data_IF_329157767728
#
_entry.id   IF_329157767728
#
_cell.length_a   1.000
_cell.length_b   1.000
_cell.length_c   1.000
_cell.angle_alpha   90.00
_cell.angle_beta   90.00
_cell.angle_gamma   90.00
#
_symmetry.space_group_name_H-M   'P 1'
#
loop_
_entity.id
_entity.type
_entity.pdbx_description
1 polymer ?
#
# COMPACT_ATOMS: atom_id res chain seq x y z
N UNK A 1 -17.93 -1.82 13.65
CA UNK A 1 -17.33 -1.97 12.46
C UNK A 1 -16.04 -2.84 12.67
N UNK A 2 -15.67 -3.66 12.25
CA UNK A 2 -14.56 -4.80 12.81
C UNK A 2 -13.14 -3.38 12.59
N UNK A 3 -12.69 -3.88 13.89
CA UNK A 3 -11.15 -4.04 14.00
C UNK A 3 -10.18 -5.12 14.32
N UNK A 4 -9.30 -5.46 13.58
CA UNK A 4 -8.65 -6.73 13.52
C UNK A 4 -7.08 -6.45 14.90
N UNK A 5 -7.37 -6.92 16.06
CA UNK A 5 -6.00 -6.72 17.12
C UNK A 5 -4.82 -7.28 16.06
N UNK A 6 -4.04 -6.53 16.14
CA UNK A 6 -2.08 -6.70 15.70
C UNK A 6 -1.28 -7.46 16.82
N UNK A 7 -0.18 -7.85 16.24
CA UNK A 7 0.45 -8.35 17.09
C UNK A 7 1.32 -7.33 18.06
N UNK A 8 1.45 -6.03 17.40
CA UNK A 8 2.09 -5.10 18.65
C UNK A 8 0.45 -4.44 19.62
N UNK A 9 -0.23 -4.58 19.47
CA UNK A 9 -1.55 -4.48 20.25
C UNK A 9 -2.38 -2.98 19.78
N UNK A 10 -2.10 -2.96 18.02
CA UNK A 10 -2.70 -2.01 17.38
C UNK A 10 -4.24 -2.38 17.28
N UNK A 11 -5.02 -1.51 16.61
CA UNK A 11 -6.69 -2.39 15.90
C UNK A 11 -6.62 -1.86 14.60
N UNK A 12 -6.18 -2.52 13.81
CA UNK A 12 -6.59 -2.21 12.24
C UNK A 12 -7.96 -2.37 11.83
N UNK A 13 -8.31 -1.39 11.49
CA UNK A 13 -9.68 -1.39 10.56
C UNK A 13 -9.49 -2.21 9.29
N UNK A 14 -10.75 -2.76 9.08
CA UNK A 14 -10.90 -3.14 7.96
C UNK A 14 -12.32 -3.33 7.45
N UNK A 15 -12.77 -2.26 6.83
CA UNK A 15 -14.06 -2.16 6.13
C UNK A 15 -14.87 -3.51 5.36
N UNK A 16 -15.60 -3.75 5.88
CA UNK A 16 -16.76 -5.07 5.12
C UNK A 16 -17.83 -4.92 5.00
N UNK A 17 -18.20 -5.32 4.21
CA UNK A 17 -19.51 -4.86 3.68
C UNK A 17 -19.97 -5.90 2.44
N UNK A 18 -21.19 -6.60 1.84
CA UNK A 18 -21.59 -6.98 1.38
C UNK A 18 -21.82 -8.75 1.61
N UNK A 19 -22.05 -9.72 1.14
CA UNK A 19 -21.96 -11.03 0.98
C UNK A 19 -22.05 -11.90 0.44
N UNK A 20 -21.48 -12.96 0.29
CA UNK A 20 -21.04 -14.09 -0.79
C UNK A 20 -19.63 -14.28 -0.94
N UNK A 21 -19.30 -14.37 -2.06
CA UNK A 21 -17.70 -14.48 -2.59
C UNK A 21 -16.89 -13.30 -2.02
N UNK A 22 -15.74 -14.03 -1.35
CA UNK A 22 -14.99 -13.14 -0.27
C UNK A 22 -13.70 -12.75 -1.55
N UNK A 23 -13.64 -11.27 -1.48
CA UNK A 23 -13.06 -10.14 -2.28
C UNK A 23 -12.26 -9.30 -0.97
N UNK A 24 -11.02 -9.49 -1.12
CA UNK A 24 -10.44 -8.67 -0.33
C UNK A 24 -9.25 -7.44 -1.50
N UNK A 25 -9.69 -6.29 -1.19
CA UNK A 25 -9.09 -4.88 -1.72
C UNK A 25 -7.97 -4.45 -1.25
N UNK A 26 -6.47 -4.23 -1.52
CA UNK A 26 -5.61 -3.79 -0.84
C UNK A 26 -5.15 -1.98 -1.85
N UNK A 27 -5.96 -1.47 -1.02
CA UNK A 27 -5.46 0.14 -1.25
C UNK A 27 -3.82 0.71 -1.65
N UNK A 28 -3.96 1.47 -2.91
CA UNK A 28 -2.82 2.18 -2.65
C UNK A 28 -2.30 3.69 -1.34
N UNK A 29 -1.19 3.80 -1.17
CA UNK A 29 -0.60 4.81 -0.64
C UNK A 29 -1.63 6.20 -0.41
N UNK A 30 -2.28 6.30 0.96
CA UNK A 30 -3.54 7.63 1.29
C UNK A 30 -4.43 7.19 1.02
N UNK A 31 -5.00 6.32 0.43
CA UNK A 31 -6.03 5.87 0.07
C UNK A 31 -7.17 5.17 1.29
N UNK A 32 -8.08 5.97 1.39
CA UNK A 32 -8.66 4.96 2.21
C UNK A 32 -9.99 4.35 1.87
N UNK A 33 -10.79 2.98 2.43
CA UNK A 33 -11.40 2.30 2.14
C UNK A 33 -12.96 2.23 1.74
N UNK A 34 -13.12 3.60 2.13
CA UNK A 34 -14.61 3.97 1.63
C UNK A 34 -14.19 4.92 0.44
N UNK A 35 -13.10 4.77 -0.34
CA UNK A 35 -13.13 5.43 -1.86
C UNK A 35 -13.43 4.55 -2.21
N UNK A 36 -13.05 3.16 -2.64
CA UNK A 36 -14.24 2.35 -3.01
C UNK A 36 -15.56 1.75 -2.91
N UNK A 37 -16.42 2.66 -2.03
CA UNK A 37 -17.71 2.41 -2.23
C UNK A 37 -18.10 2.65 -3.90
N UNK A 38 -17.52 3.58 -4.42
CA UNK A 38 -18.77 3.70 -5.57
C UNK A 38 -18.83 3.03 -6.49
N UNK A 39 -17.18 2.35 -6.55
CA UNK A 39 -17.11 1.27 -7.66
C UNK A 39 -17.85 -0.63 -7.25
N UNK A 40 -17.31 -0.46 -5.91
CA UNK A 40 -18.18 -1.98 -5.56
C UNK A 40 -19.29 -2.46 -4.77
N UNK A 41 -20.01 -1.14 -4.08
CA UNK A 41 -21.17 -1.17 -3.31
C UNK A 41 -22.46 -2.04 -4.49
N UNK A 42 -22.31 -2.10 -5.60
CA UNK A 42 -23.63 -2.29 -6.61
C UNK A 42 -23.13 -3.63 -6.95
N UNK A 43 -21.90 -4.25 -6.05
CA UNK A 43 -21.70 -6.16 -6.40
C UNK A 43 -21.53 -6.86 -5.16
N UNK A 44 -22.60 -5.45 -3.90
CA UNK A 44 -22.61 -6.29 -2.34
C UNK A 44 -23.47 -7.22 -2.58
N UNK A 45 -24.51 -7.79 -3.17
CA UNK A 45 -25.38 -8.92 -3.25
C UNK A 45 -24.89 -10.31 -3.85
N UNK A 46 -23.64 -9.93 -4.37
CA UNK A 46 -22.78 -11.16 -4.99
C UNK A 46 -21.14 -11.27 -4.24
N UNK A 47 -20.72 -10.18 -3.55
CA UNK A 47 -19.51 -9.98 -3.28
C UNK A 47 -19.32 -9.36 -1.42
N UNK A 48 -18.67 -10.38 -0.33
CA UNK A 48 -18.28 -9.61 0.55
C UNK A 48 -17.00 -9.02 0.33
N UNK A 49 -16.95 -7.59 0.51
CA UNK A 49 -15.47 -7.21 0.59
C UNK A 49 -14.97 -7.23 1.64
N UNK A 50 -13.79 -6.84 2.06
CA UNK A 50 -12.47 -6.76 2.84
C UNK A 50 -11.42 -5.67 2.44
N UNK A 51 -11.85 -4.36 3.10
CA UNK A 51 -10.50 -3.09 2.36
C UNK A 51 -9.93 -2.51 3.90
N UNK A 52 -8.57 -3.47 3.92
CA UNK A 52 -7.83 -2.54 5.21
C UNK A 52 -7.78 -1.13 4.55
N UNK A 53 -7.82 -0.44 5.60
CA UNK A 53 -7.18 0.57 5.73
C UNK A 53 -5.76 0.76 6.51
N UNK A 54 -4.78 0.96 5.76
CA UNK A 54 -3.40 1.18 5.94
C UNK A 54 -3.29 1.78 7.37
N UNK A 55 -2.60 1.69 8.28
CA UNK A 55 -1.79 2.48 9.25
C UNK A 55 -1.60 3.73 9.16
N UNK A 56 -2.12 4.88 10.27
CA UNK A 56 -2.07 5.86 9.58
C UNK A 56 -3.12 6.90 8.52
N UNK A 57 -4.19 6.09 7.86
CA UNK A 57 -5.10 6.46 7.36
C UNK A 57 -6.41 5.77 7.26
N UNK A 58 -7.44 6.34 7.04
CA UNK A 58 -9.12 6.18 7.32
C UNK A 58 -9.29 5.53 8.64
N UNK A 59 -10.03 4.43 9.21
CA UNK A 59 -10.08 4.29 10.53
C UNK A 59 -8.81 3.55 11.06
N UNK A 60 -7.99 3.50 10.56
CA UNK A 60 -6.75 3.03 11.25
C UNK A 60 -5.36 4.57 11.38
N UNK A 61 -6.39 5.53 11.48
CA UNK A 61 -4.90 6.94 11.45
C UNK A 61 -4.57 6.81 12.86
N UNK A 62 -5.63 6.02 14.10
CA UNK A 62 -4.65 6.15 15.54
C UNK A 62 -3.66 5.24 15.50
N UNK A 63 -3.68 4.20 14.95
CA UNK A 63 -1.97 3.22 14.66
C UNK A 63 -1.25 3.60 14.47
N UNK A 64 -0.15 3.00 15.40
CA UNK A 64 1.58 3.95 15.79
C UNK A 64 1.96 3.62 14.30
N UNK A 65 3.01 4.33 13.75
CA UNK A 65 3.75 4.40 12.97
C UNK A 65 4.74 3.07 13.09
N UNK A 66 4.77 2.24 12.05
CA UNK A 66 5.66 1.07 11.90
C UNK A 66 7.08 0.82 12.17
N UNK A 67 8.05 0.13 12.82
CA UNK A 67 9.48 0.91 13.15
C UNK A 67 10.12 0.06 11.74
N UNK A 68 9.34 -0.91 11.25
CA UNK A 68 9.61 -1.14 9.98
C UNK A 68 9.73 -0.54 8.61
N UNK A 69 9.80 -1.38 7.89
CA UNK A 69 9.55 -0.17 6.32
C UNK A 69 8.34 -0.48 6.28
N UNK A 70 7.42 0.41 5.32
CA UNK A 70 6.01 0.66 5.25
C UNK A 70 5.39 -0.75 4.61
N UNK A 71 6.05 -1.34 3.93
CA UNK A 71 5.32 -2.34 2.57
C UNK A 71 5.80 -3.76 3.77
N UNK A 72 7.12 -4.34 4.69
CA UNK A 72 6.65 -5.09 5.29
C UNK A 72 5.79 -5.07 6.51
N UNK A 73 5.76 -3.77 7.22
CA UNK A 73 4.66 -3.70 7.91
C UNK A 73 3.14 -4.03 6.96
N UNK A 74 3.46 -3.37 6.47
CA UNK A 74 1.49 -3.63 5.82
C UNK A 74 1.40 -5.11 5.42
N UNK A 75 2.13 -5.99 4.81
CA UNK A 75 2.39 -6.76 4.80
C UNK A 75 2.22 -8.04 5.97
N UNK A 76 2.85 -7.61 7.38
CA UNK A 76 2.56 -8.17 8.57
C UNK A 76 1.30 -8.05 9.02
N UNK A 77 0.76 -6.72 9.06
CA UNK A 77 -0.93 -6.67 9.29
C UNK A 77 -1.52 -7.19 8.57
N UNK A 78 -1.79 -7.03 6.99
CA UNK A 78 -2.40 -8.20 6.32
C UNK A 78 -2.09 -9.82 6.86
N UNK A 79 -1.15 -10.47 7.16
CA UNK A 79 -1.01 -11.42 7.19
C UNK A 79 -1.80 -12.03 8.77
N UNK A 80 -1.93 -10.99 9.46
CA UNK A 80 -2.10 -11.09 10.79
C UNK A 80 -3.93 -11.02 10.72
N UNK A 81 -4.23 -10.61 9.79
CA UNK A 81 -5.67 -10.20 9.70
C UNK A 81 -6.21 -11.56 9.05
N UNK A 82 -5.26 -12.12 7.86
CA UNK A 82 -5.39 -13.71 6.75
C UNK A 82 -5.59 -14.50 7.94
N UNK A 83 -4.79 -14.80 8.69
CA UNK A 83 -4.67 -15.64 9.88
C UNK A 83 -6.34 -15.98 10.42
N UNK A 84 -7.02 -14.88 10.67
CA UNK A 84 -8.26 -15.41 10.77
C UNK A 84 -8.99 -15.82 10.31
N UNK A 85 -8.85 -15.90 9.03
CA UNK A 85 -9.66 -16.41 7.55
C UNK A 85 -8.90 -17.27 6.80
N UNK A 86 -8.04 -18.40 7.65
CA UNK A 86 -6.76 -19.67 6.96
C UNK A 86 -7.81 -20.47 6.05
N UNK A 87 -8.84 -20.51 6.36
CA UNK A 87 -9.50 -21.43 5.09
C UNK A 87 -10.08 -20.86 3.89
N UNK A 88 -9.57 -19.58 3.96
CA UNK A 88 -10.49 -18.43 3.04
C UNK A 88 -9.83 -18.34 2.08
N UNK A 89 -9.69 -18.21 0.55
CA UNK A 89 -9.49 -18.22 -0.55
C UNK A 89 -9.73 -16.57 -1.50
N UNK A 90 -9.19 -15.91 -1.32
CA UNK A 90 -10.10 -14.53 -1.67
C UNK A 90 -10.06 -14.08 -3.20
N UNK A 91 -10.65 -13.53 -3.54
CA UNK A 91 -10.53 -12.73 -4.81
C UNK A 91 -9.64 -11.34 -4.34
N UNK A 92 -8.74 -11.34 -5.01
CA UNK A 92 -7.81 -10.04 -4.29
C UNK A 92 -7.24 -8.99 -5.57
N UNK A 93 -7.93 -7.91 -5.07
CA UNK A 93 -7.64 -6.47 -6.28
C UNK A 93 -6.65 -5.96 -5.57
N UNK A 94 -5.91 -5.99 -5.81
CA UNK A 94 -4.52 -4.94 -5.05
C UNK A 94 -4.13 -3.98 -6.36
N UNK A 95 -4.13 -2.72 -5.86
CA UNK A 95 -3.96 -1.05 -6.03
C UNK A 95 -2.68 -0.60 -5.45
N UNK A 96 -1.77 -0.32 -6.57
CA UNK A 96 -0.43 0.25 -6.22
C UNK A 96 0.42 -0.11 -4.96
N UNK A 97 0.49 0.73 -3.99
CA UNK A 97 1.51 -0.08 -2.88
C UNK A 97 0.64 -1.06 -2.29
N UNK A 98 -0.69 -1.48 -2.27
CA UNK A 98 -1.27 -2.61 -1.88
C UNK A 98 -1.01 -3.52 -2.92
N UNK A 99 -0.64 -3.45 -3.86
CA UNK A 99 0.09 -4.67 -4.98
C UNK A 99 1.60 -4.62 -4.47
N UNK A 100 2.16 -3.85 -3.91
CA UNK A 100 3.73 -3.63 -3.85
C UNK A 100 3.45 -4.97 -2.90
N UNK A 101 2.41 -4.70 -1.89
CA UNK A 101 2.32 -5.14 -0.57
C UNK A 101 2.11 -6.83 -0.52
N UNK A 102 1.47 -6.90 -1.60
CA UNK A 102 0.70 -8.40 -2.09
C UNK A 102 1.95 -9.13 -2.62
N UNK A 103 2.59 -8.59 -3.22
CA UNK A 103 4.00 -9.45 -4.21
C UNK A 103 5.11 -9.25 -3.09
N UNK A 104 5.03 -8.64 -1.93
CA UNK A 104 6.00 -8.74 -1.17
C UNK A 104 5.70 -10.31 -0.03
N UNK A 105 4.15 -10.27 -0.11
CA UNK A 105 3.35 -11.12 0.77
C UNK A 105 3.36 -12.70 -0.07
N UNK A 106 3.24 -12.39 -1.53
CA UNK A 106 3.71 -13.87 -2.42
C UNK A 106 5.20 -14.55 -2.50
N UNK A 107 6.33 -13.22 -2.32
CA UNK A 107 7.67 -13.68 -2.51
C UNK A 107 8.21 -14.21 -1.24
N UNK A 108 7.89 -13.64 -0.05
CA UNK A 108 8.06 -13.83 1.58
C UNK A 108 7.16 -14.36 2.33
N UNK A 109 5.94 -14.62 1.88
CA UNK A 109 5.35 -14.98 3.10
C UNK A 109 4.45 -16.19 2.46
N UNK A 110 2.97 -16.29 2.98
CA UNK A 110 1.96 -17.13 2.76
C UNK A 110 0.91 -16.49 2.13
N UNK A 111 0.81 -15.16 1.29
CA UNK A 111 -0.27 -14.62 1.06
C UNK A 111 -0.98 -15.70 -0.41
N UNK A 112 0.13 -16.13 -1.03
CA UNK A 112 -0.43 -17.39 -2.50
C UNK A 112 -1.39 -18.10 -1.99
N UNK A 113 -1.55 -18.53 -0.64
CA UNK A 113 -2.46 -19.42 -0.35
C UNK A 113 -4.04 -19.38 0.25
N UNK A 114 -4.17 -17.96 0.10
CA UNK A 114 -5.21 -17.17 0.17
C UNK A 114 -5.73 -16.45 -0.94
N UNK A 115 -4.83 -16.58 -1.79
CA UNK A 115 -5.53 -15.74 -3.57
C UNK A 115 -6.15 -17.36 -4.27
N UNK A 116 -7.44 -16.96 -5.01
CA UNK A 116 -8.48 -17.28 -5.34
C UNK A 116 -8.31 -16.89 -7.24
N UNK A 117 -7.91 -15.92 -6.91
CA UNK A 117 -7.63 -15.27 -8.38
C UNK A 117 -6.84 -13.52 -7.36
N UNK A 118 -6.28 -13.15 -8.78
CA UNK A 118 -5.64 -11.95 -8.16
C UNK A 118 -5.59 -10.89 -9.37
N UNK A 119 -5.86 -9.72 -9.52
CA UNK A 119 -5.84 -8.65 -10.22
C UNK A 119 -5.02 -7.25 -9.84
N UNK A 120 -3.75 -7.00 -10.26
CA UNK A 120 -2.94 -5.95 -10.42
C UNK A 120 -3.18 -4.96 -11.23
N UNK A 121 -3.21 -3.81 -10.13
CA UNK A 121 -3.38 -2.36 -10.88
C UNK A 121 -2.65 -1.45 -10.22
N UNK A 122 -2.04 -0.73 -11.71
CA UNK A 122 -1.34 0.15 -11.58
C UNK A 122 0.10 0.38 -10.83
N UNK A 123 1.04 -0.85 -10.80
CA UNK A 123 2.27 -1.19 -10.45
C UNK A 123 3.29 -2.15 -11.06
N UNK A 124 4.51 -1.80 -10.63
CA UNK A 124 5.23 -2.83 -11.69
C UNK A 124 5.61 -3.99 -10.79
N UNK A 125 5.93 -4.84 -11.75
CA UNK A 125 6.03 -6.00 -10.40
C UNK A 125 7.96 -6.38 -10.21
N UNK A 126 8.41 -4.97 -10.36
CA UNK A 126 9.86 -4.63 -9.64
C UNK A 126 10.12 -3.22 -9.86
N UNK A 127 10.14 -2.84 -8.51
CA UNK A 127 10.18 -1.54 -8.09
C UNK A 127 11.52 -0.77 -8.84
N UNK A 128 12.59 -1.66 -8.23
CA UNK A 128 13.83 -1.29 -8.75
C UNK A 128 14.30 -1.26 -10.37
N UNK A 129 14.72 -0.18 -10.57
CA UNK A 129 15.65 0.26 -11.66
C UNK A 129 16.82 -0.33 -11.55
N UNK A 130 17.18 -1.53 -12.68
CA UNK A 130 18.58 -2.41 -13.28
C UNK A 130 18.26 -2.63 -14.36
N UNK A 131 19.95 -3.27 -14.88
CA UNK A 131 20.29 -3.53 -15.94
C UNK A 131 19.38 -4.43 -16.78
N UNK A 132 18.41 -5.51 -16.26
CA UNK A 132 17.45 -6.54 -16.95
C UNK A 132 15.90 -5.45 -16.71
N UNK A 133 15.55 -4.60 -15.91
CA UNK A 133 14.49 -3.65 -15.83
C UNK A 133 14.54 -2.59 -15.76
N UNK A 134 14.15 -2.16 -16.71
CA UNK A 134 14.12 -0.23 -16.81
C UNK A 134 12.80 0.32 -17.08
N UNK A 135 12.25 -0.65 -16.19
CA UNK A 135 10.54 0.21 -16.09
C UNK A 135 10.46 0.48 -14.34
N UNK A 136 10.89 0.11 -13.52
CA UNK A 136 11.16 0.07 -12.18
C UNK A 136 10.28 2.00 -11.56
N UNK A 137 10.17 2.12 -10.46
CA UNK A 137 10.21 3.23 -10.18
C UNK A 137 11.25 3.86 -9.72
N UNK A 138 12.18 3.46 -8.89
CA UNK A 138 13.43 3.79 -8.33
C UNK A 138 14.58 3.43 -9.01
N UNK A 139 15.24 4.04 -9.43
CA UNK A 139 16.63 4.19 -9.92
C UNK A 139 17.82 4.29 -9.07
N UNK A 140 18.65 3.23 -8.54
CA UNK A 140 19.15 3.43 -7.21
C UNK A 140 20.49 4.62 -8.01
N UNK A 141 20.77 4.58 -9.21
CA UNK A 141 22.05 5.54 -10.10
C UNK A 141 21.83 6.83 -9.82
N UNK A 142 20.64 7.39 -9.47
CA UNK A 142 20.15 9.09 -9.91
C UNK A 142 20.82 9.86 -8.19
N UNK A 143 21.98 10.20 -8.05
CA UNK A 143 22.05 11.05 -7.28
C UNK A 143 20.89 11.86 -6.48
N UNK A 144 20.30 12.60 -6.98
CA UNK A 144 18.76 13.30 -6.56
C UNK A 144 18.32 12.41 -5.93
N UNK A 145 18.01 11.38 -6.26
CA UNK A 145 17.00 10.22 -5.29
C UNK A 145 17.93 10.00 -4.26
N UNK A 146 19.13 9.72 -4.32
CA UNK A 146 19.53 9.53 -3.21
C UNK A 146 19.53 10.70 -2.10
N UNK A 147 19.47 12.04 -2.31
CA UNK A 147 19.40 13.03 -1.76
C UNK A 147 18.13 13.17 -1.26
N UNK A 148 16.73 13.05 -2.02
CA UNK A 148 15.41 12.69 -1.77
C UNK A 148 15.22 11.81 -0.31
N UNK A 149 15.30 11.11 -0.83
CA UNK A 149 15.81 9.78 0.10
C UNK A 149 16.37 10.18 1.32
N UNK A 150 17.62 10.64 1.64
CA UNK A 150 18.28 10.72 2.58
C UNK A 150 17.44 12.56 3.19
N UNK A 151 17.05 13.35 2.34
CA UNK A 151 15.68 14.29 2.93
C UNK A 151 14.71 14.26 3.82
N UNK A 152 14.11 12.92 3.02
CA UNK A 152 12.33 12.22 3.81
C UNK A 152 13.59 11.41 5.33
N UNK A 153 14.36 10.78 5.25
CA UNK A 153 14.98 9.82 6.24
C UNK A 153 15.25 10.48 7.34
N UNK A 154 15.81 11.44 6.77
CA UNK A 154 16.33 12.72 8.63
C UNK A 154 15.14 13.49 8.63
N UNK A 155 13.94 13.88 8.03
CA UNK A 155 13.04 14.49 8.23
C UNK A 155 12.31 13.92 9.57
N UNK A 156 11.93 12.39 9.16
CA UNK A 156 11.31 11.28 10.19
C UNK A 156 11.83 11.03 11.00
N UNK A 157 13.58 11.11 11.40
CA UNK A 157 14.30 10.34 12.75
C UNK A 157 14.37 11.95 13.20
N UNK A 158 14.36 13.02 12.97
CA UNK A 158 13.91 14.38 13.63
C UNK A 158 13.09 14.67 14.18
N UNK A 159 11.77 13.64 13.90
CA UNK A 159 10.32 13.59 14.74
C UNK A 159 10.12 12.06 14.87
N UNK A 160 11.07 11.53 15.27
CA UNK A 160 10.86 9.80 16.16
C UNK A 160 10.13 9.64 17.09
N UNK A 161 9.69 10.95 17.91
CA UNK A 161 9.28 11.10 18.91
C UNK A 161 7.04 10.95 18.81
N UNK A 162 7.10 11.14 17.05
CA UNK A 162 5.53 11.50 16.71
C UNK A 162 5.36 10.02 16.71
N UNK A 163 4.51 9.25 17.20
CA UNK A 163 4.13 7.56 16.65
C UNK A 163 3.01 7.44 15.85
N UNK A 164 2.10 8.95 15.89
CA UNK A 164 1.18 8.76 14.58
C UNK A 164 1.51 9.52 13.04
N UNK A 165 1.04 9.49 12.47
CA UNK A 165 0.55 10.11 11.08
C UNK A 165 0.38 11.53 11.18
N UNK A 166 -1.08 11.24 12.24
CA UNK A 166 -1.82 12.71 12.44
C UNK A 166 -0.94 13.80 13.77
N UNK A 167 0.21 13.16 14.63
CA UNK A 167 0.64 14.13 15.50
C UNK A 167 1.65 14.78 14.60
N UNK A 168 2.16 14.52 13.34
CA UNK A 168 2.83 15.24 12.43
C UNK A 168 2.51 17.05 12.51
N UNK A 169 2.94 17.48 12.57
CA UNK A 169 2.87 19.02 12.12
C UNK A 169 2.18 19.47 11.18
N UNK A 170 1.21 20.70 10.30
CA UNK A 170 1.11 21.03 9.16
C UNK A 170 2.24 21.44 8.42
N UNK A 171 3.47 21.33 8.90
CA UNK A 171 4.09 21.87 7.98
C UNK A 171 5.38 20.99 7.84
N UNK A 172 5.48 19.76 8.51
CA UNK A 172 6.13 18.88 8.67
C UNK A 172 5.66 17.90 7.29
N UNK A 173 4.03 17.94 7.66
CA UNK A 173 3.59 17.12 6.11
C UNK A 173 3.69 17.97 4.94
N UNK A 174 3.72 19.55 5.10
CA UNK A 174 3.85 19.84 3.85
C UNK A 174 5.36 19.59 2.86
N UNK A 175 6.20 19.71 3.98
CA UNK A 175 7.26 19.23 3.78
C UNK A 175 7.78 17.98 3.08
N UNK A 176 7.48 16.62 4.27
CA UNK A 176 7.15 15.45 3.16
C UNK A 176 6.50 15.25 1.79
N UNK A 177 5.47 16.24 1.60
CA UNK A 177 4.66 15.94 0.71
C UNK A 177 5.59 16.94 -0.74
N UNK A 178 6.36 18.23 -0.39
CA UNK A 178 7.09 18.33 -1.05
C UNK A 178 8.00 17.52 -1.87
N UNK A 179 8.96 16.93 -0.69
CA UNK A 179 9.99 15.79 -1.10
C UNK A 179 9.78 15.05 -1.87
N UNK A 180 8.31 14.25 -1.60
CA UNK A 180 7.43 13.21 -2.61
C UNK A 180 6.91 13.72 -3.25
N UNK A 181 6.65 15.05 -4.23
CA UNK A 181 6.57 15.84 -5.50
C UNK A 181 7.74 15.52 -6.40
N UNK A 182 9.23 16.55 -5.49
CA UNK A 182 10.35 16.21 -6.22
C UNK A 182 10.53 14.89 -6.65
N UNK A 183 10.64 13.88 -5.81
CA UNK A 183 10.66 12.81 -6.28
C UNK A 183 10.15 12.08 -7.31
N UNK A 184 8.64 12.41 -7.24
CA UNK A 184 7.72 12.03 -8.63
C UNK A 184 7.96 12.81 -9.78
N UNK A 185 8.47 13.99 -9.54
CA UNK A 185 8.99 14.70 -10.71
C UNK A 185 10.17 14.26 -11.78
N UNK A 186 10.99 13.71 -10.86
CA UNK A 186 12.55 13.06 -10.94
C UNK A 186 12.04 11.94 -12.15
N UNK A 187 10.84 10.77 -11.68
CA UNK A 187 10.90 9.85 -12.53
C UNK A 187 9.73 10.11 -13.46
N UNK A 188 9.29 11.35 -13.74
CA UNK A 188 8.17 11.48 -14.80
C UNK A 188 9.06 12.21 -16.18
N UNK A 189 10.32 11.49 -16.25
CA UNK A 189 10.30 12.25 -17.57
C UNK A 189 9.43 11.65 -18.80
N UNK A 190 8.69 12.74 -20.00
CA UNK A 190 8.14 12.28 -20.65
C UNK A 190 8.38 11.31 -21.57
N UNK A 191 9.30 10.84 -21.51
CA UNK A 191 9.58 9.43 -22.10
C UNK A 191 9.02 8.53 -20.97
N UNK A 192 9.67 8.55 -20.04
CA UNK A 192 9.01 7.36 -19.29
C UNK A 192 7.73 7.17 -18.97
N UNK A 193 7.05 8.33 -18.20
CA UNK A 193 5.63 8.63 -18.69
C UNK A 193 4.47 7.98 -19.65
N UNK A 194 5.05 8.19 -21.13
CA UNK A 194 4.27 7.44 -22.37
C UNK A 194 4.29 6.06 -22.04
N UNK A 195 5.93 5.40 -21.68
CA UNK A 195 5.94 4.32 -21.64
C UNK A 195 5.02 3.21 -20.39
N UNK A 196 4.84 4.15 -19.28
CA UNK A 196 4.24 3.72 -17.93
C UNK A 196 2.96 3.83 -18.13
N UNK A 197 2.07 4.47 -19.02
CA UNK A 197 0.96 4.77 -19.46
C UNK A 197 0.40 3.86 -20.60
N UNK A 198 1.27 3.41 -21.40
CA UNK A 198 0.84 2.20 -22.41
C UNK A 198 0.99 0.71 -22.18
N UNK A 199 1.77 0.73 -20.64
CA UNK A 199 1.67 -0.46 -20.20
C UNK A 199 1.57 -0.80 -19.17
N UNK A 200 0.02 0.13 -18.77
CA UNK A 200 -1.21 -0.79 -17.78
C UNK A 200 -1.45 -1.62 -18.39
N UNK A 201 -0.76 -2.78 -19.01
CA UNK A 201 -1.77 -3.80 -19.53
C UNK A 201 -2.40 -4.66 -18.45
N UNK A 202 -3.57 -4.77 -18.90
CA UNK A 202 -4.45 -6.08 -17.91
C UNK A 202 -3.76 -6.96 -18.31
N UNK A 203 -3.55 -7.66 -17.12
CA UNK A 203 -2.92 -9.36 -17.19
C UNK A 203 -4.17 -10.43 -16.84
#
# INVERSE_FOLDING_TARGET
MPHYLMPDGEKLYVREFGQGTPVLVLSGLGMQSWQWLPFLYQHRKKYRFYIPDWRGFGGSAQCKIPTLDAISSHWQDLNCFLNQYADTAFHVIAYSMGATTAMHGIQYGHFKDHIRSYLHIDQTPKISVDADWLHGLFAEKHADFKVILQNITDLLAQNAQYRLVSDLTASMRTELVKQWLAFIQLQATPSRTAALFQKAVVF
#
